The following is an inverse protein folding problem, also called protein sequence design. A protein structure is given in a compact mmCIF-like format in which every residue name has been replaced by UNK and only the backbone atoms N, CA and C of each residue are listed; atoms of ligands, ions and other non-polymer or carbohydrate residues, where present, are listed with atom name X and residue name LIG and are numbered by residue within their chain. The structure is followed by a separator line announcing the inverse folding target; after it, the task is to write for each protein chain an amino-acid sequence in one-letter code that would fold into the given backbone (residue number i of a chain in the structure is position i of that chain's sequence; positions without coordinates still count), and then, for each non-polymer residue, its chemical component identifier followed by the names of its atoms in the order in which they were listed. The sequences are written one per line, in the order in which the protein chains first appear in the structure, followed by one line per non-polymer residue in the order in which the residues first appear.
data_IF_964900552271
#
_entry.id   IF_964900552271
#
_cell.length_a   1.000
_cell.length_b   1.000
_cell.length_c   1.000
_cell.angle_alpha   90.00
_cell.angle_beta   90.00
_cell.angle_gamma   90.00
#
_symmetry.space_group_name_H-M   'P 1'
#
loop_
_entity.id
_entity.type
_entity.pdbx_description
1 polymer ?
#
# COMPACT_ATOMS: atom_id res chain seq x y z
N UNK A 1 -23.11 7.44 -10.82
CA UNK A 1 -23.56 6.91 -10.27
C UNK A 1 -22.41 5.96 -9.00
N UNK A 2 -21.71 6.69 -8.29
CA UNK A 2 -20.79 5.64 -7.35
C UNK A 2 -21.78 4.95 -6.81
N UNK A 3 -21.19 3.68 -7.09
CA UNK A 3 -21.56 2.09 -6.48
C UNK A 3 -20.48 1.92 -4.94
N UNK A 4 -21.12 2.79 -3.93
CA UNK A 4 -20.17 2.61 -2.81
C UNK A 4 -19.95 0.71 -2.73
N UNK A 5 -19.06 0.43 -3.37
CA UNK A 5 -18.71 -1.11 -2.50
C UNK A 5 -17.54 -0.44 -1.02
N UNK A 6 -18.71 -0.56 -0.29
CA UNK A 6 -18.08 -0.44 0.95
C UNK A 6 -18.64 -1.89 2.10
N UNK A 7 -17.52 -2.65 1.22
CA UNK A 7 -17.40 -4.24 2.26
C UNK A 7 -15.99 -4.15 2.75
N UNK A 8 -15.41 -3.50 4.30
CA UNK A 8 -14.32 -3.79 4.82
C UNK A 8 -13.06 -4.15 3.66
N UNK A 9 -12.30 -2.72 3.71
CA UNK A 9 -10.70 -2.63 3.92
C UNK A 9 -10.46 -2.89 2.31
N UNK A 10 -11.02 -3.55 1.31
CA UNK A 10 -11.16 -3.88 0.03
C UNK A 10 -12.25 -2.78 -0.88
N UNK A 11 -11.50 -1.85 -1.32
CA UNK A 11 -11.98 -1.00 -2.25
C UNK A 11 -12.40 -1.59 -3.80
N UNK A 12 -13.52 -2.28 -4.18
CA UNK A 12 -13.70 -2.39 -5.91
C UNK A 12 -13.98 -1.16 -6.34
N UNK A 13 -12.91 -0.60 -7.16
CA UNK A 13 -12.95 0.72 -8.08
C UNK A 13 -13.58 0.44 -9.86
N UNK A 14 -14.87 0.97 -10.23
CA UNK A 14 -15.30 0.86 -10.99
C UNK A 14 -15.29 1.94 -11.95
N UNK A 15 -14.36 1.66 -12.43
CA UNK A 15 -14.10 3.15 -13.64
C UNK A 15 -14.88 3.17 -14.92
N UNK A 16 -15.08 4.20 -15.73
CA UNK A 16 -15.94 4.64 -16.89
C UNK A 16 -15.37 3.54 -18.05
N UNK A 17 -14.78 2.57 -17.85
CA UNK A 17 -14.32 1.40 -18.87
C UNK A 17 -15.12 0.07 -18.05
N UNK A 18 -15.71 0.21 -17.51
CA UNK A 18 -16.68 -0.61 -16.48
C UNK A 18 -15.67 -2.02 -15.93
N UNK A 19 -14.32 -1.60 -15.63
CA UNK A 19 -13.52 -2.50 -14.77
C UNK A 19 -13.64 -2.69 -13.61
N UNK A 20 -13.52 -3.91 -12.79
CA UNK A 20 -13.94 -4.22 -11.44
C UNK A 20 -12.37 -4.15 -10.86
N UNK A 21 -11.72 -3.61 -10.30
CA UNK A 21 -10.47 -3.67 -9.21
C UNK A 21 -10.41 -4.05 -8.13
N UNK A 22 -9.82 -5.31 -7.62
CA UNK A 22 -9.56 -5.37 -5.96
C UNK A 22 -8.16 -5.81 -5.91
N UNK A 23 -7.72 -5.33 -4.78
CA UNK A 23 -6.35 -5.25 -4.73
C UNK A 23 -5.46 -4.57 -5.70
N UNK A 24 -6.14 -3.34 -6.41
CA UNK A 24 -5.93 -2.53 -7.32
C UNK A 24 -6.43 -0.80 -8.16
N UNK A 25 -5.66 -0.50 -8.43
CA UNK A 25 -6.05 1.11 -8.86
C UNK A 25 -5.95 1.20 -10.46
N UNK A 26 -6.84 2.14 -10.93
CA UNK A 26 -6.32 2.65 -11.69
C UNK A 26 -5.06 2.84 -12.37
N UNK A 27 -4.71 2.83 -12.99
CA UNK A 27 -3.31 3.13 -13.79
C UNK A 27 -3.16 3.53 -15.44
N UNK A 28 -4.29 4.18 -16.03
CA UNK A 28 -4.78 4.74 -17.44
C UNK A 28 -3.18 5.49 -17.90
N UNK A 29 -2.72 6.14 -19.31
CA UNK A 29 -1.67 6.51 -19.64
C UNK A 29 -1.84 7.65 -18.89
N UNK A 30 -0.73 8.62 -18.48
CA UNK A 30 -0.66 9.82 -18.03
C UNK A 30 -1.43 9.85 -16.35
N UNK A 31 -2.20 8.88 -15.53
CA UNK A 31 -2.60 8.77 -14.72
C UNK A 31 -2.08 9.07 -13.46
N UNK A 32 -2.34 9.71 -12.64
CA UNK A 32 -1.16 10.32 -11.37
C UNK A 32 -1.64 9.13 -10.33
N UNK A 33 -0.79 8.00 -9.59
CA UNK A 33 -1.07 6.66 -8.74
C UNK A 33 -0.69 6.92 -7.54
N UNK A 34 -0.95 6.68 -6.47
CA UNK A 34 0.12 6.45 -5.50
C UNK A 34 -0.57 5.04 -4.59
N UNK A 35 0.66 4.53 -4.50
CA UNK A 35 0.46 3.21 -3.55
C UNK A 35 1.15 3.06 -2.72
N UNK A 36 0.32 3.27 -1.51
CA UNK A 36 1.03 3.44 -0.22
C UNK A 36 1.78 1.86 0.10
N UNK A 37 2.59 1.88 0.88
CA UNK A 37 3.90 0.61 0.86
C UNK A 37 3.58 0.40 2.30
N UNK A 38 4.28 1.17 3.41
CA UNK A 38 3.53 0.65 4.68
C UNK A 38 4.28 2.05 6.04
N UNK A 39 3.94 2.18 6.83
CA UNK A 39 4.18 3.13 8.01
C UNK A 39 5.76 3.67 7.83
N UNK A 40 6.79 2.70 7.72
CA UNK A 40 8.03 3.35 7.64
C UNK A 40 8.41 3.90 5.93
N UNK A 41 8.07 2.94 4.78
CA UNK A 41 8.72 3.31 4.04
C UNK A 41 7.58 4.16 2.87
N UNK A 42 6.78 4.66 3.61
CA UNK A 42 5.74 5.56 2.67
C UNK A 42 4.77 5.08 1.85
N UNK A 43 4.84 5.96 0.63
CA UNK A 43 4.50 5.92 -0.77
C UNK A 43 5.05 6.12 -1.70
N UNK A 44 4.45 5.49 -2.96
CA UNK A 44 5.20 5.74 -4.54
C UNK A 44 4.36 6.34 -5.34
N UNK A 45 4.78 7.60 -5.10
CA UNK A 45 4.12 8.53 -6.14
C UNK A 45 5.05 8.32 -7.87
N UNK A 46 3.72 8.04 -8.43
CA UNK A 46 3.90 8.09 -10.40
C UNK A 46 2.92 7.95 -11.06
N UNK A 47 2.87 7.56 -12.33
CA UNK A 47 2.15 7.97 -13.69
C UNK A 47 1.96 6.55 -14.04
N UNK A 48 0.78 6.40 -14.51
CA UNK A 48 0.23 5.54 -15.28
C UNK A 48 0.65 4.77 -16.47
N UNK A 49 0.71 3.86 -16.76
CA UNK A 49 1.65 3.66 -18.44
C UNK A 49 0.18 3.04 -19.18
N UNK A 50 -0.58 2.77 -18.84
CA UNK A 50 -2.03 2.34 -19.66
C UNK A 50 -1.79 1.10 -20.28
N UNK A 51 -0.68 0.41 -19.47
CA UNK A 51 -0.75 -1.30 -19.82
C UNK A 51 -2.22 -1.73 -19.98
N UNK A 52 -2.53 -2.31 -21.61
CA UNK A 52 -3.60 -3.22 -21.76
C UNK A 52 -3.85 -4.52 -20.77
N UNK A 53 -2.11 -5.57 -21.09
CA UNK A 53 -2.14 -6.13 -20.05
C UNK A 53 -2.56 -6.95 -19.12
N UNK A 54 -2.41 -5.56 -18.35
CA UNK A 54 -2.64 -5.25 -17.41
C UNK A 54 -4.04 -4.78 -16.72
N UNK A 55 -4.92 -4.66 -18.06
CA UNK A 55 -6.05 -3.78 -17.79
C UNK A 55 -5.86 -2.37 -17.25
N UNK A 56 -4.91 -1.23 -17.79
CA UNK A 56 -4.69 -0.29 -17.09
C UNK A 56 -4.44 0.00 -15.66
N UNK A 57 -3.77 -0.91 -14.80
CA UNK A 57 -4.07 -1.29 -13.82
C UNK A 57 -2.59 -1.04 -12.86
N UNK A 58 -2.39 -1.05 -11.97
CA UNK A 58 -1.32 -0.91 -10.88
C UNK A 58 -2.13 -1.47 -9.24
N UNK A 59 -0.55 -2.04 -8.53
CA UNK A 59 -1.18 -2.12 -7.19
C UNK A 59 -1.92 -1.21 -6.43
N UNK A 60 -2.54 -1.27 -5.24
CA UNK A 60 -3.11 -0.44 -4.54
C UNK A 60 -2.26 0.21 -3.82
N UNK A 61 -1.03 -1.13 -3.22
CA UNK A 61 -0.17 -0.94 -2.04
C UNK A 61 0.65 -2.64 -2.03
N UNK A 62 1.82 -2.53 -1.07
CA UNK A 62 2.56 -3.17 -1.09
C UNK A 62 2.64 -4.60 -1.20
N UNK A 63 1.02 -4.86 -0.40
CA UNK A 63 0.52 -6.28 -0.22
C UNK A 63 1.30 -6.84 1.01
N UNK A 64 1.15 -7.68 1.50
CA UNK A 64 1.10 -8.52 2.93
C UNK A 64 1.95 -9.48 2.58
N UNK A 65 3.25 -9.85 3.27
CA UNK A 65 3.81 -10.79 3.51
C UNK A 65 2.93 -12.19 4.74
N UNK A 66 2.47 -11.74 5.64
CA UNK A 66 1.87 -12.54 6.69
C UNK A 66 0.20 -11.74 6.65
N UNK A 67 -0.26 -12.92 7.24
CA UNK A 67 -1.89 -12.13 7.89
C UNK A 67 -1.34 -11.43 8.67
N UNK A 68 -2.75 -10.32 9.16
CA UNK A 68 -2.85 -10.03 10.70
C UNK A 68 -2.61 -10.90 11.67
N UNK A 69 -3.34 -11.95 12.17
CA UNK A 69 -3.00 -12.72 13.01
C UNK A 69 -1.30 -13.34 13.30
N UNK A 70 -1.23 -13.78 12.37
CA UNK A 70 0.31 -14.26 12.05
C UNK A 70 1.27 -13.26 12.70
N UNK A 71 1.20 -11.95 12.00
CA UNK A 71 1.70 -10.95 12.25
C UNK A 71 2.33 -10.39 14.11
N UNK A 72 0.49 -10.44 14.57
CA UNK A 72 0.48 -10.19 16.06
C UNK A 72 1.13 -11.74 16.63
N UNK A 73 1.04 -12.58 16.14
CA UNK A 73 1.93 -14.38 16.77
C UNK A 73 3.50 -13.92 16.84
N UNK A 74 3.93 -13.17 15.67
CA UNK A 74 5.11 -13.48 15.38
C UNK A 74 6.33 -12.25 15.43
N UNK A 75 5.78 -11.28 15.79
CA UNK A 75 6.65 -9.76 15.69
C UNK A 75 6.18 -9.28 16.85
N UNK A 76 7.75 -8.64 17.34
CA UNK A 76 8.24 -8.37 18.19
C UNK A 76 7.92 -6.51 18.60
N UNK A 77 7.23 -6.22 19.39
CA UNK A 77 7.05 -5.14 20.11
C UNK A 77 8.53 -4.53 19.85
N UNK A 78 9.37 -4.80 20.20
CA UNK A 78 10.93 -4.09 20.52
C UNK A 78 11.11 -3.92 18.66
N UNK A 79 11.41 -4.72 18.01
CA UNK A 79 11.32 -5.30 16.23
C UNK A 79 10.72 -3.48 15.70
N UNK A 80 9.31 -3.96 16.42
CA UNK A 80 8.39 -2.97 15.49
C UNK A 80 8.80 -1.67 15.86
N UNK A 81 9.47 -1.54 17.17
CA UNK A 81 9.61 -0.11 17.53
C UNK A 81 10.82 0.18 16.45
N UNK A 82 11.92 -0.32 16.91
CA UNK A 82 13.56 -0.18 16.02
C UNK A 82 12.98 0.19 14.46
N UNK A 83 11.71 -0.53 14.13
CA UNK A 83 11.98 -0.96 12.70
C UNK A 83 11.19 1.02 12.05
N UNK A 84 10.85 1.46 13.18
CA UNK A 84 10.28 2.81 12.93
C UNK A 84 11.21 3.96 13.48
N UNK A 85 12.15 3.56 13.64
CA UNK A 85 13.33 4.70 14.35
C UNK A 85 13.55 5.48 12.99
N UNK A 86 13.38 7.26 13.50
CA UNK A 86 13.38 7.99 12.57
C UNK A 86 12.29 8.32 11.74
N UNK A 87 10.78 8.08 12.38
CA UNK A 87 9.83 8.43 11.57
C UNK A 87 8.91 9.21 13.22
N UNK A 88 8.54 10.03 13.23
CA UNK A 88 7.62 10.54 14.43
C UNK A 88 6.26 10.15 14.29
N UNK A 89 5.74 9.15 15.02
CA UNK A 89 4.44 8.03 15.34
C UNK A 89 3.94 7.92 16.68
N UNK A 90 2.87 8.61 16.78
CA UNK A 90 2.09 7.88 18.32
C UNK A 90 1.64 6.10 18.21
N UNK A 91 1.87 5.57 17.03
CA UNK A 91 0.78 4.40 16.74
C UNK A 91 1.40 3.04 16.77
N UNK A 92 2.71 3.11 17.40
CA UNK A 92 3.76 1.98 17.75
C UNK A 92 2.79 1.57 19.14
N UNK A 93 1.67 0.66 19.03
CA UNK A 93 1.57 0.03 20.22
C UNK A 93 1.20 -1.75 19.59
N UNK A 94 0.72 -2.44 20.72
CA UNK A 94 0.54 -4.20 20.55
C UNK A 94 -0.59 -3.75 19.89
N UNK A 95 -1.67 -3.21 19.35
CA UNK A 95 -3.00 -2.85 18.96
C UNK A 95 -2.70 -2.78 17.69
N UNK A 96 -1.19 -2.43 17.58
CA UNK A 96 -1.26 -1.94 15.79
C UNK A 96 0.19 -2.55 14.97
N UNK A 97 0.77 -3.45 16.02
CA UNK A 97 1.33 -4.58 15.95
C UNK A 97 1.52 -5.35 14.27
N UNK A 98 0.54 -5.43 13.79
CA UNK A 98 -0.11 -6.22 12.54
C UNK A 98 0.28 -5.04 11.43
N UNK A 99 0.27 -3.97 11.96
CA UNK A 99 0.94 -2.94 10.71
C UNK A 99 2.23 -2.31 10.99
N UNK A 100 2.82 -3.42 11.48
CA UNK A 100 4.66 -3.49 11.61
C UNK A 100 4.95 -3.25 9.80
N UNK A 101 6.34 -2.29 9.45
CA UNK A 101 6.22 -2.61 8.62
C UNK A 101 6.60 -4.01 7.51
N UNK A 102 7.27 -4.90 8.49
CA UNK A 102 7.46 -6.29 8.53
C UNK A 102 6.49 -7.25 8.15
N UNK A 103 5.50 -7.02 8.16
CA UNK A 103 4.15 -7.59 7.63
C UNK A 103 4.00 -7.49 6.28
N UNK A 104 4.68 -6.28 5.53
CA UNK A 104 4.76 -6.00 4.43
C UNK A 104 5.72 -6.80 2.99
N UNK A 105 5.57 -6.73 1.95
CA UNK A 105 6.52 -6.84 0.95
C UNK A 105 7.50 -5.51 1.23
N UNK A 106 8.83 -5.60 1.10
CA UNK A 106 9.78 -4.93 0.52
C UNK A 106 9.38 -3.66 -0.54
N UNK A 107 9.78 -2.22 -0.26
CA UNK A 107 9.64 -1.31 -1.44
C UNK A 107 10.40 -2.01 -2.36
N UNK A 108 11.70 -2.58 -2.32
CA UNK A 108 12.51 -2.69 -4.14
C UNK A 108 12.08 -3.66 -4.83
N UNK A 109 10.71 -4.96 -3.74
CA UNK A 109 10.46 -5.87 -4.39
C UNK A 109 9.05 -5.14 -5.36
N UNK A 110 8.50 -4.12 -4.68
CA UNK A 110 7.17 -3.47 -5.65
C UNK A 110 7.55 -2.43 -6.64
N UNK A 111 8.78 -1.91 -6.43
CA UNK A 111 9.34 -0.80 -7.23
C UNK A 111 10.10 -1.99 -8.81
N UNK A 112 10.15 -3.02 -8.50
CA UNK A 112 11.10 -4.25 -9.48
C UNK A 112 9.77 -4.22 -10.08
N UNK A 113 8.54 -4.78 -9.85
CA UNK A 113 7.69 -4.94 -10.18
C UNK A 113 6.63 -4.52 -10.86
N UNK A 114 6.37 -3.25 -10.48
CA UNK A 114 5.71 -2.36 -10.93
C UNK A 114 6.13 -1.31 -12.07
N UNK A 115 7.07 -1.57 -12.74
CA UNK A 115 7.67 -0.89 -13.75
C UNK A 115 7.40 -0.98 -15.45
N UNK A 116 6.35 -2.09 -15.19
CA UNK A 116 5.53 -2.27 -16.62
C UNK A 116 4.34 -1.47 -16.67
N UNK A 117 3.60 -1.53 -15.33
CA UNK A 117 2.48 -0.44 -15.03
C UNK A 117 2.43 1.21 -14.62
N UNK A 118 3.65 1.10 -14.33
CA UNK A 118 3.85 2.75 -13.94
C UNK A 118 5.45 3.16 -13.68
N UNK A 119 5.18 4.53 -14.46
CA UNK A 119 6.50 5.57 -14.32
C UNK A 119 6.89 6.02 -13.22
N UNK A 120 7.79 5.59 -12.13
CA UNK A 120 7.78 6.57 -10.68
C UNK A 120 8.21 7.85 -10.73
N UNK A 121 7.78 8.62 -10.46
CA UNK A 121 8.05 9.92 -10.14
C UNK A 121 9.19 10.32 -8.91
N UNK A 122 8.49 9.61 -7.86
CA UNK A 122 9.17 10.36 -6.22
C UNK A 122 8.47 8.69 -5.50
N UNK A 123 9.64 8.52 -4.04
CA UNK A 123 9.12 7.75 -3.49
C UNK A 123 8.86 8.70 -1.87
N UNK A 124 7.90 9.00 -1.49
CA UNK A 124 7.28 9.83 -0.41
C UNK A 124 6.94 9.37 1.07
N UNK A 125 8.55 9.66 1.86
CA UNK A 125 8.91 9.14 3.17
C UNK A 125 8.10 10.18 4.21
N UNK A 126 7.40 9.14 4.92
CA UNK A 126 6.51 9.53 6.36
C UNK A 126 7.41 10.66 7.00
N UNK A 127 7.08 11.86 7.52
CA UNK A 127 7.43 12.61 8.34
C UNK A 127 7.16 11.62 9.72
N UNK A 128 5.33 11.97 9.61
CA UNK A 128 4.53 11.54 10.84
C UNK A 128 3.89 10.19 10.34
N UNK A 129 3.43 9.93 11.24
CA UNK A 129 2.51 7.99 10.99
C UNK A 129 1.64 8.38 12.04
N UNK A 130 -0.06 8.39 11.61
CA UNK A 130 -0.54 7.98 11.86
C UNK A 130 -1.32 6.64 12.00
N UNK A 131 -1.39 5.94 12.79
CA UNK A 131 -2.73 4.59 12.31
C UNK A 131 -3.62 4.76 13.70
N UNK A 132 -4.89 4.23 13.00
CA UNK A 132 -5.81 4.34 14.20
C UNK A 132 -6.05 3.11 14.17
N UNK A 133 -6.21 2.72 15.85
CA UNK A 133 -6.39 1.27 16.31
C UNK A 133 -7.90 0.74 16.27
N UNK A 134 -7.67 -0.17 15.41
CA UNK A 134 -9.20 -0.87 15.24
C UNK A 134 -10.03 -1.82 16.55
#
# INVERSE_FOLDING_TARGET
EILRCLVGSEMCIRDSSNIVRKGAISAKYGEKVLIPINMRDGCILGTGKGNEDWNCSAPHGAGRIMSRMKAKETLSMRDYSHSMDGIYTTSVSEETIDEAPMAYKPIDEIVECIGETVDILAILKPIYNFKASE
#
